data_IF_115600914064
#
_entry.id   IF_115600914064
#
_cell.length_a   1.000
_cell.length_b   1.000
_cell.length_c   1.000
_cell.angle_alpha   90.00
_cell.angle_beta   90.00
_cell.angle_gamma   90.00
#
_symmetry.space_group_name_H-M   'P 1'
#
loop_
_entity.id
_entity.type
_entity.pdbx_description
1 polymer ?
#
# COMPACT_ATOMS: atom_id res chain seq x y z
N UNK A 1 -2.32 -24.31 17.65
CA UNK A 1 -2.70 -23.75 16.14
C UNK A 1 -1.58 -24.26 15.06
N UNK A 2 -1.84 -25.03 14.27
CA UNK A 2 -0.50 -25.61 13.19
C UNK A 2 -0.89 -24.47 12.01
N UNK A 3 0.12 -23.85 11.32
CA UNK A 3 0.33 -23.13 10.49
C UNK A 3 0.46 -24.42 9.43
N UNK A 4 -0.19 -24.32 8.71
CA UNK A 4 0.25 -25.60 7.31
C UNK A 4 -0.01 -24.73 5.98
N UNK A 5 1.38 -25.14 5.09
CA UNK A 5 1.17 -24.68 3.98
C UNK A 5 0.54 -25.02 3.05
N UNK A 6 -0.76 -24.50 2.42
CA UNK A 6 -1.68 -25.31 1.75
C UNK A 6 -1.01 -24.99 -0.01
N UNK A 7 -0.44 -23.97 -0.35
CA UNK A 7 -0.08 -23.66 -1.59
C UNK A 7 0.99 -22.94 -1.54
N UNK A 8 1.87 -23.33 -2.81
CA UNK A 8 2.89 -21.69 -3.16
C UNK A 8 2.80 -21.85 -4.47
N UNK A 9 2.96 -20.43 -5.30
CA UNK A 9 3.11 -20.29 -6.12
C UNK A 9 4.22 -19.56 -6.58
N UNK A 10 5.17 -20.08 -7.43
CA UNK A 10 6.36 -19.10 -7.99
C UNK A 10 6.62 -18.67 -9.34
N UNK A 11 6.38 -16.80 -9.22
CA UNK A 11 5.97 -16.35 -9.82
C UNK A 11 7.32 -16.08 -10.78
N UNK A 12 7.94 -16.65 -10.50
CA UNK A 12 9.80 -16.49 -10.95
C UNK A 12 9.85 -17.56 -12.39
N UNK A 13 10.45 -16.77 -13.84
CA UNK A 13 11.11 -17.28 -14.84
C UNK A 13 11.69 -18.22 -14.27
N UNK A 14 12.17 -19.25 -14.90
CA UNK A 14 12.98 -20.78 -14.50
C UNK A 14 14.14 -20.10 -15.84
N UNK A 15 14.84 -18.99 -15.51
CA UNK A 15 16.25 -18.88 -16.16
C UNK A 15 16.95 -18.28 -15.17
N UNK A 16 18.20 -19.85 -14.32
CA UNK A 16 19.75 -19.65 -14.15
C UNK A 16 20.11 -18.89 -13.33
N UNK A 17 19.57 -17.63 -12.76
CA UNK A 17 19.65 -16.93 -11.38
C UNK A 17 18.51 -17.03 -10.39
N UNK A 18 18.75 -17.18 -9.23
CA UNK A 18 18.23 -16.89 -7.89
C UNK A 18 18.17 -15.69 -7.99
N UNK A 19 16.78 -14.73 -8.39
CA UNK A 19 16.50 -13.71 -8.05
C UNK A 19 15.32 -13.81 -7.26
N UNK A 20 16.00 -13.57 -6.03
CA UNK A 20 15.21 -13.66 -4.98
C UNK A 20 13.63 -13.02 -5.53
N UNK A 21 12.35 -12.95 -5.61
CA UNK A 21 11.76 -12.61 -5.96
C UNK A 21 11.03 -11.99 -4.30
N UNK A 22 11.23 -10.80 -4.73
CA UNK A 22 10.98 -9.43 -3.34
C UNK A 22 9.55 -9.07 -3.26
N UNK A 23 8.37 -9.72 -2.91
CA UNK A 23 7.48 -10.04 -2.82
C UNK A 23 7.28 -8.41 -2.13
N UNK A 24 6.77 -7.00 -2.70
CA UNK A 24 7.06 -5.94 -1.58
C UNK A 24 5.65 -5.65 -0.44
N UNK A 25 4.49 -6.51 -1.25
CA UNK A 25 3.47 -6.06 -1.10
C UNK A 25 2.37 -7.00 -1.41
N UNK A 26 1.68 -7.71 -0.78
CA UNK A 26 0.12 -8.52 -1.14
C UNK A 26 -1.23 -7.88 -0.64
N UNK A 27 -2.09 -7.78 -1.30
CA UNK A 27 -3.44 -7.63 -0.96
C UNK A 27 -4.66 -8.22 -1.82
N UNK A 28 -5.84 -9.15 -0.90
CA UNK A 28 -6.64 -9.84 -1.20
C UNK A 28 -8.46 -9.00 -1.66
N UNK A 29 -9.01 -8.85 -2.73
CA UNK A 29 -10.01 -8.88 -2.96
C UNK A 29 -11.26 -9.72 -3.08
N UNK A 30 -11.92 -10.08 -2.63
CA UNK A 30 -12.89 -11.19 -2.98
C UNK A 30 -12.03 -12.59 -3.43
N UNK A 31 -11.72 -13.17 -4.56
CA UNK A 31 -11.47 -14.44 -5.32
C UNK A 31 -9.48 -14.18 -5.73
N UNK A 32 -9.63 -12.84 -5.03
CA UNK A 32 -8.07 -11.73 -6.51
C UNK A 32 -7.32 -11.87 -5.30
N UNK A 33 -6.09 -12.45 -5.76
CA UNK A 33 -5.37 -12.04 -4.82
C UNK A 33 -3.67 -10.88 -6.03
N UNK A 34 -3.76 -9.77 -5.42
CA UNK A 34 -2.29 -9.08 -6.04
C UNK A 34 -1.15 -9.25 -5.12
N UNK A 35 -0.11 -9.41 -5.88
CA UNK A 35 1.31 -9.70 -5.05
C UNK A 35 2.47 -8.19 -6.27
N UNK A 36 2.89 -7.51 -5.15
CA UNK A 36 3.96 -6.64 -6.51
C UNK A 36 4.86 -7.15 -5.97
N UNK A 37 5.80 -6.94 -7.27
CA UNK A 37 6.90 -7.77 -7.25
C UNK A 37 7.81 -5.94 -7.78
N UNK A 38 8.61 -6.05 -7.11
CA UNK A 38 9.91 -4.61 -7.52
C UNK A 38 10.52 -4.89 -9.18
N UNK A 39 10.47 -5.99 -9.54
CA UNK A 39 11.27 -5.85 -10.87
C UNK A 39 10.38 -6.00 -12.22
N UNK A 40 8.75 -6.69 -11.62
CA UNK A 40 8.18 -7.42 -12.71
C UNK A 40 6.74 -6.70 -12.89
N UNK A 41 6.25 -5.66 -11.39
CA UNK A 41 5.08 -4.84 -11.14
C UNK A 41 4.09 -5.53 -10.36
N UNK A 42 2.70 -5.99 -10.78
CA UNK A 42 1.92 -6.79 -10.03
C UNK A 42 1.31 -7.76 -11.05
N UNK A 43 1.37 -8.78 -10.11
CA UNK A 43 0.57 -10.29 -10.56
C UNK A 43 -0.44 -10.44 -9.83
N UNK A 44 -1.49 -10.34 -10.56
CA UNK A 44 -2.83 -10.52 -10.79
C UNK A 44 -3.37 -12.03 -10.47
N UNK A 45 -3.86 -12.81 -9.53
CA UNK A 45 -4.08 -13.78 -9.17
C UNK A 45 -5.63 -14.50 -9.06
N UNK A 46 -5.91 -15.55 -9.61
CA UNK A 46 -7.02 -16.05 -9.15
C UNK A 46 -7.11 -16.96 -8.11
N UNK A 47 -7.63 -16.87 -6.71
CA UNK A 47 -7.58 -17.92 -5.57
C UNK A 47 -9.04 -18.37 -5.34
N UNK A 48 -9.62 -18.32 -5.94
CA UNK A 48 -11.41 -18.82 -6.16
C UNK A 48 -11.00 -20.47 -5.34
N UNK A 49 -12.39 -20.80 -5.69
CA UNK A 49 -12.93 -21.93 -5.16
C UNK A 49 -12.15 -23.36 -6.12
N UNK A 50 -11.07 -23.15 -6.53
CA UNK A 50 -10.71 -24.28 -7.63
C UNK A 50 -9.65 -24.50 -6.50
N UNK A 51 -8.72 -26.14 -7.22
CA UNK A 51 -8.08 -26.75 -6.65
C UNK A 51 -6.72 -26.21 -7.11
N UNK A 52 -6.41 -24.91 -8.20
CA UNK A 52 -5.32 -24.65 -9.33
C UNK A 52 -5.37 -23.31 -9.23
N UNK A 53 -4.33 -22.77 -8.23
CA UNK A 53 -4.13 -21.26 -8.48
C UNK A 53 -3.36 -20.97 -10.08
N UNK A 54 -4.07 -20.00 -10.45
CA UNK A 54 -3.72 -18.97 -11.98
C UNK A 54 -3.33 -18.07 -11.63
N UNK A 55 -2.04 -17.34 -12.36
CA UNK A 55 -1.80 -16.25 -13.08
C UNK A 55 -2.41 -15.53 -13.65
N UNK A 56 -3.74 -14.80 -13.73
CA UNK A 56 -4.65 -13.91 -14.67
C UNK A 56 -3.54 -13.28 -15.64
N UNK A 57 -3.17 -12.32 -15.33
CA UNK A 57 -1.71 -11.42 -15.53
C UNK A 57 -0.79 -11.09 -14.91
N UNK A 58 -0.12 -10.10 -15.78
CA UNK A 58 1.04 -9.61 -15.21
C UNK A 58 0.75 -8.31 -15.32
N UNK A 59 0.71 -6.85 -14.48
CA UNK A 59 1.20 -5.52 -14.75
C UNK A 59 2.11 -5.39 -14.71
N UNK A 60 2.71 -5.10 -16.06
CA UNK A 60 4.43 -4.99 -16.04
C UNK A 60 4.90 -3.48 -15.58
N UNK A 61 5.12 -2.89 -15.04
CA UNK A 61 6.06 -1.51 -14.44
C UNK A 61 7.25 -1.93 -14.34
N UNK A 62 7.91 -0.98 -15.50
CA UNK A 62 9.89 -0.95 -16.16
C UNK A 62 9.94 -0.44 -14.87
N UNK A 63 9.40 0.45 -13.53
CA UNK A 63 10.47 1.06 -13.12
C UNK A 63 9.77 0.16 -11.27
N UNK A 64 9.45 -0.62 -11.51
CA UNK A 64 8.87 -1.54 -10.01
C UNK A 64 7.92 -0.59 -9.21
N UNK A 65 7.29 -1.73 -7.96
CA UNK A 65 6.38 -1.37 -7.47
C UNK A 65 6.85 -1.53 -5.89
N UNK A 66 6.44 -0.12 -5.58
CA UNK A 66 7.29 0.09 -4.13
C UNK A 66 6.05 -0.17 -3.42
N UNK A 67 4.52 0.03 -3.37
CA UNK A 67 3.61 -0.01 -2.70
C UNK A 67 2.41 0.19 -3.60
N UNK A 68 1.62 -0.38 -3.32
CA UNK A 68 0.13 -0.37 -3.85
C UNK A 68 -1.36 -0.54 -3.52
N UNK A 69 -2.64 -0.49 -3.85
CA UNK A 69 -3.78 -0.52 -3.07
C UNK A 69 -4.54 -1.04 -4.76
N UNK A 70 -5.19 -1.90 -4.33
CA UNK A 70 -6.37 -2.86 -4.87
C UNK A 70 -7.47 -1.89 -4.44
N UNK A 71 -8.66 -1.73 -5.56
CA UNK A 71 -9.91 -0.97 -5.56
C UNK A 71 -10.23 -0.95 -6.21
N UNK A 72 -11.20 -2.65 -7.04
CA UNK A 72 -11.66 -2.78 -8.49
C UNK A 72 -12.69 -1.76 -8.27
N UNK A 73 -12.61 -1.07 -10.17
CA UNK A 73 -11.87 -1.88 -11.04
C UNK A 73 -10.45 -1.41 -11.18
N UNK A 74 -9.83 -0.87 -10.43
CA UNK A 74 -9.01 0.23 -10.24
C UNK A 74 -7.50 -0.33 -9.65
N UNK A 75 -6.32 -0.68 -10.03
CA UNK A 75 -5.17 -0.88 -8.88
C UNK A 75 -4.78 0.71 -9.05
N UNK A 76 -4.01 1.29 -7.98
CA UNK A 76 -3.16 2.39 -7.47
C UNK A 76 -1.74 2.05 -7.21
N UNK A 77 -1.00 2.42 -7.53
CA UNK A 77 0.40 1.92 -7.13
C UNK A 77 1.65 3.25 -7.17
N UNK A 78 2.49 2.95 -6.13
CA UNK A 78 3.63 3.91 -6.18
C UNK A 78 5.12 3.11 -7.19
N UNK A 79 5.83 3.98 -7.94
CA UNK A 79 6.44 3.63 -8.63
C UNK A 79 7.63 4.69 -8.49
N UNK A 80 9.00 4.50 -9.12
CA UNK A 80 10.13 5.07 -8.95
C UNK A 80 9.92 6.58 -8.83
N UNK A 81 8.59 6.99 -9.96
CA UNK A 81 8.19 8.24 -10.67
C UNK A 81 6.94 8.91 -10.14
N UNK A 82 6.38 8.44 -9.26
CA UNK A 82 5.39 8.54 -8.17
C UNK A 82 3.70 7.45 -8.45
N UNK A 83 2.81 7.95 -8.78
CA UNK A 83 1.72 7.58 -8.90
C UNK A 83 1.02 7.22 -9.80
N UNK A 84 0.87 5.73 -9.85
CA UNK A 84 0.18 5.09 -11.17
C UNK A 84 -1.17 4.50 -11.34
N UNK A 85 -2.22 4.64 -11.84
CA UNK A 85 -3.24 4.15 -11.59
C UNK A 85 -3.71 2.92 -13.17
N UNK A 86 -4.36 2.33 -12.44
CA UNK A 86 -4.36 0.75 -13.64
C UNK A 86 -5.88 0.62 -13.61
N UNK A 87 -6.23 0.46 -14.97
CA UNK A 87 -7.56 -0.11 -15.09
C UNK A 87 -7.47 -1.57 -15.31
N UNK A 88 -8.16 -2.21 -14.24
CA UNK A 88 -8.14 -3.92 -13.92
C UNK A 88 -9.37 -4.89 -14.23
N UNK A 89 -10.42 -3.59 -14.73
CA UNK A 89 -12.02 -3.64 -15.00
C UNK A 89 -11.79 -5.33 -16.19
N UNK A 90 -10.51 -5.91 -16.69
CA UNK A 90 -10.83 -7.07 -17.48
C UNK A 90 -9.34 -7.53 -16.69
N UNK A 91 -9.47 -8.42 -16.03
CA UNK A 91 -8.21 -8.86 -14.75
C UNK A 91 -7.23 -9.46 -16.01
N UNK A 92 -7.46 -10.02 -16.96
CA UNK A 92 -6.39 -10.74 -17.99
C UNK A 92 -5.83 -9.39 -18.86
N UNK A 93 -6.08 -8.35 -19.14
CA UNK A 93 -5.68 -7.33 -19.59
C UNK A 93 -5.57 -5.93 -18.81
N UNK A 94 -4.94 -5.95 -17.64
CA UNK A 94 -4.92 -4.83 -17.21
C UNK A 94 -3.79 -3.47 -17.98
N UNK A 95 -4.76 -2.19 -17.71
CA UNK A 95 -4.22 -1.33 -18.67
C UNK A 95 -4.13 0.24 -17.58
N UNK A 96 -2.45 0.34 -18.44
CA UNK A 96 -2.40 1.64 -17.16
C UNK A 96 -2.84 3.27 -17.71
N UNK A 97 -3.49 3.73 -16.80
CA UNK A 97 -4.07 4.95 -17.10
C UNK A 97 -2.84 5.93 -16.84
N UNK A 98 -1.84 5.95 -16.76
CA UNK A 98 -1.07 7.21 -16.76
C UNK A 98 -0.08 7.20 -15.17
N UNK A 99 0.89 7.89 -15.27
CA UNK A 99 1.86 8.05 -14.15
C UNK A 99 1.63 9.63 -13.75
N UNK A 100 1.63 9.78 -12.60
CA UNK A 100 1.62 11.03 -11.79
C UNK A 100 3.00 11.27 -11.55
N UNK A 101 3.84 12.47 -12.33
CA UNK A 101 5.40 12.28 -11.52
C UNK A 101 5.46 13.53 -10.87
N UNK A 102 4.53 14.08 -10.06
CA UNK A 102 4.57 15.18 -9.58
C UNK A 102 5.31 14.74 -7.88
N UNK A 103 4.85 13.32 -7.58
CA UNK A 103 5.12 12.44 -6.35
C UNK A 103 6.98 12.07 -6.30
N UNK A 104 7.56 12.66 -6.07
CA UNK A 104 9.38 12.46 -5.65
C UNK A 104 9.64 11.98 -4.34
N UNK A 105 10.05 10.56 -4.21
CA UNK A 105 10.41 9.97 -2.84
C UNK A 105 9.10 9.31 -2.15
N UNK A 106 7.66 9.06 -2.82
CA UNK A 106 6.55 8.32 -2.64
C UNK A 106 7.18 6.71 -1.94
N UNK A 107 6.81 6.67 -0.81
CA UNK A 107 7.13 5.34 -0.30
C UNK A 107 5.90 4.68 0.34
N UNK A 108 4.86 5.02 0.83
CA UNK A 108 3.68 4.28 0.86
C UNK A 108 2.20 4.55 0.60
N UNK A 109 1.08 4.27 0.56
CA UNK A 109 -0.15 4.32 0.17
C UNK A 109 -0.87 4.04 0.72
N UNK A 110 -2.65 4.60 0.97
CA UNK A 110 -3.81 3.91 1.23
C UNK A 110 -4.92 4.67 0.55
N UNK A 111 -5.97 4.18 0.44
CA UNK A 111 -7.44 4.87 -0.12
C UNK A 111 -7.85 4.52 0.78
N UNK A 112 -8.79 6.01 0.84
CA UNK A 112 -10.49 5.91 1.26
C UNK A 112 -11.31 6.72 0.67
N UNK A 113 -12.45 6.07 0.08
CA UNK A 113 -13.06 7.08 -0.41
C UNK A 113 -12.76 7.19 -2.28
N UNK A 114 -12.25 8.18 -2.33
CA UNK A 114 -12.29 8.91 -3.70
C UNK A 114 -10.66 9.93 -3.15
N UNK A 115 -9.94 9.68 -2.14
CA UNK A 115 -8.73 10.02 -1.66
C UNK A 115 -7.84 8.68 -1.62
N UNK A 116 -6.68 9.33 -2.51
CA UNK A 116 -4.97 8.65 -1.86
C UNK A 116 -4.70 9.47 -1.03
N UNK A 117 -3.90 8.80 0.22
CA UNK A 117 -2.74 9.41 1.02
C UNK A 117 -1.99 8.50 0.50
N UNK A 118 -0.79 9.49 0.77
CA UNK A 118 0.77 9.32 0.18
C UNK A 118 1.61 10.01 1.02
N UNK A 119 2.65 9.11 1.54
CA UNK A 119 3.83 9.44 2.05
C UNK A 119 4.75 9.42 0.90
N UNK A 120 5.70 10.93 1.50
CA UNK A 120 6.16 11.09 0.45
C UNK A 120 7.46 11.93 1.57
N UNK A 121 8.54 11.49 1.93
CA UNK A 121 9.17 11.47 2.45
C UNK A 121 9.03 12.06 3.84
N UNK A 122 8.77 13.49 4.46
CA UNK A 122 8.22 13.75 5.20
C UNK A 122 6.56 14.63 5.22
N UNK A 123 6.42 14.95 3.44
CA UNK A 123 4.89 15.20 2.88
C UNK A 123 3.94 13.97 3.04
N UNK A 124 2.90 14.35 3.64
CA UNK A 124 1.45 13.65 3.49
C UNK A 124 0.91 14.70 2.74
N UNK A 125 0.24 13.81 1.77
CA UNK A 125 -0.11 13.96 0.08
C UNK A 125 -1.84 13.32 0.39
N UNK A 126 -2.62 14.04 -0.19
CA UNK A 126 -3.85 13.79 -0.53
C UNK A 126 -4.31 13.82 -1.70
N UNK A 127 -4.50 13.24 -3.00
CA UNK A 127 -5.25 12.95 -3.66
C UNK A 127 -6.54 12.93 -4.37
N UNK A 128 -6.91 13.71 -4.76
CA UNK A 128 -8.33 12.66 -5.80
C UNK A 128 -8.00 12.10 -6.70
N UNK A 129 -8.77 10.95 -6.50
CA UNK A 129 -8.73 9.79 -7.80
C UNK A 129 -10.73 9.58 -8.28
N UNK A 130 -11.24 10.69 -7.95
CA UNK A 130 -12.67 10.32 -8.64
C UNK A 130 -12.43 9.95 -10.51
N UNK A 131 -11.83 10.72 -10.88
CA UNK A 131 -11.05 10.38 -12.25
C UNK A 131 -9.51 9.79 -12.33
N UNK A 132 -9.88 8.19 -11.94
CA UNK A 132 -8.42 7.51 -12.29
C UNK A 132 -7.19 7.97 -13.23
N UNK A 133 -7.64 8.26 -14.05
CA UNK A 133 -6.78 9.13 -15.27
C UNK A 133 -5.88 10.47 -15.03
N UNK A 134 -6.31 11.47 -14.19
CA UNK A 134 -5.75 12.69 -13.81
C UNK A 134 -5.96 12.72 -11.99
N UNK A 135 -5.19 12.27 -11.21
CA UNK A 135 -5.33 12.42 -9.74
C UNK A 135 -4.90 13.75 -9.53
N UNK A 136 -5.48 14.20 -8.56
CA UNK A 136 -5.53 15.65 -8.38
C UNK A 136 -5.03 15.73 -7.23
N UNK A 137 -4.08 16.52 -6.63
CA UNK A 137 -3.52 16.84 -5.43
C UNK A 137 -4.54 17.95 -4.78
N UNK A 138 -4.98 17.63 -3.66
CA UNK A 138 -5.64 18.42 -2.65
C UNK A 138 -5.67 18.71 -1.28
N UNK A 139 -4.17 18.29 -1.13
CA UNK A 139 -3.61 18.54 0.23
C UNK A 139 -1.97 18.31 0.53
N UNK A 140 -1.27 18.40 1.15
CA UNK A 140 -0.01 18.22 1.54
C UNK A 140 0.04 19.24 3.16
N UNK A 141 0.71 17.76 3.65
CA UNK A 141 0.74 18.43 5.48
C UNK A 141 2.19 17.97 5.48
N UNK A 142 2.86 18.73 6.25
CA UNK A 142 4.39 18.16 6.55
C UNK A 142 4.40 17.74 7.59
N UNK A 143 4.85 16.37 7.65
CA UNK A 143 5.14 16.03 9.02
C UNK A 143 6.68 16.31 9.83
N UNK A 144 6.95 15.93 10.77
CA UNK A 144 8.04 15.77 11.40
C UNK A 144 9.25 14.81 10.99
N UNK A 145 8.84 14.24 11.09
CA UNK A 145 9.57 12.59 10.50
C UNK A 145 9.02 12.10 8.68
N UNK A 146 10.10 11.41 8.60
CA UNK A 146 9.61 10.66 7.82
C UNK A 146 8.35 10.02 7.65
N UNK A 147 7.59 9.54 6.67
CA UNK A 147 6.78 9.09 6.87
C UNK A 147 6.89 7.53 6.15
N UNK A 148 6.75 6.55 6.91
CA UNK A 148 7.39 5.05 6.78
C UNK A 148 6.11 4.02 6.37
N UNK A 149 4.97 3.81 7.11
CA UNK A 149 3.87 3.48 6.46
C UNK A 149 2.49 4.01 6.90
N UNK A 150 1.40 4.17 6.15
CA UNK A 150 0.19 4.14 6.78
C UNK A 150 -0.59 3.70 6.71
N UNK A 151 -1.47 3.25 7.69
CA UNK A 151 -2.36 2.43 7.86
C UNK A 151 -4.58 3.28 7.84
N UNK A 152 -5.25 2.70 7.24
CA UNK A 152 -6.55 3.59 7.22
C UNK A 152 -7.60 2.46 8.00
N UNK A 153 -8.47 3.57 9.02
CA UNK A 153 -9.78 2.64 9.70
C UNK A 153 -10.61 3.66 9.46
N UNK A 154 -11.60 3.20 8.50
CA UNK A 154 -12.79 4.39 8.65
C UNK A 154 -11.77 5.72 8.11
N UNK A 155 -12.18 7.30 8.60
CA UNK A 155 -11.54 7.99 8.22
C UNK A 155 -10.27 8.27 8.89
N UNK A 156 -9.98 7.84 9.84
CA UNK A 156 -8.62 7.57 10.48
C UNK A 156 -7.51 7.10 9.56
N UNK A 157 -6.30 8.31 9.49
CA UNK A 157 -5.40 7.75 9.08
C UNK A 157 -4.25 7.58 10.37
N UNK A 158 -3.75 6.72 10.03
CA UNK A 158 -2.62 6.04 11.37
C UNK A 158 -1.48 6.18 10.43
N UNK A 159 -0.38 7.22 10.90
CA UNK A 159 1.03 7.60 10.42
C UNK A 159 2.01 6.80 11.14
N UNK A 160 2.72 5.91 10.76
CA UNK A 160 4.24 5.40 11.28
C UNK A 160 5.23 6.56 11.09
N UNK A 161 5.99 7.23 12.13
CA UNK A 161 6.86 8.52 12.07
C UNK A 161 8.57 7.76 12.37
N UNK A 162 8.92 6.98 12.37
CA UNK A 162 9.71 6.28 12.41
C UNK A 162 9.82 6.60 14.14
N UNK A 163 10.81 7.43 14.60
CA UNK A 163 11.16 7.97 15.68
C UNK A 163 10.17 8.80 16.00
N UNK A 164 9.24 9.10 14.91
CA UNK A 164 8.23 10.56 15.53
C UNK A 164 7.08 9.74 16.30
N UNK A 165 7.22 8.27 16.30
CA UNK A 165 6.02 7.09 16.87
C UNK A 165 5.33 7.31 15.63
N UNK A 166 3.70 7.19 16.37
CA UNK A 166 2.45 7.20 15.75
C UNK A 166 1.57 8.39 15.47
N UNK A 167 1.36 9.30 14.51
CA UNK A 167 0.08 9.95 14.94
C UNK A 167 -0.81 9.37 13.64
N UNK A 168 -2.28 9.87 14.53
CA UNK A 168 -3.34 9.30 14.15
C UNK A 168 -4.14 11.01 14.00
N UNK A 169 -4.86 10.68 12.75
CA UNK A 169 -5.51 12.30 12.28
C UNK A 169 -6.92 11.67 11.78
N UNK A 170 -7.81 12.86 11.95
CA UNK A 170 -8.81 12.91 11.04
C UNK A 170 -8.68 13.05 9.69
N UNK A 171 -9.28 12.40 8.75
CA UNK A 171 -9.26 12.53 7.33
C UNK A 171 -10.46 12.59 7.07
N UNK A 172 -11.38 12.67 7.50
CA UNK A 172 -12.68 13.27 6.96
C UNK A 172 -13.37 13.85 6.06
N UNK A 173 -12.41 15.37 6.57
CA UNK A 173 -12.33 16.22 5.13
C UNK A 173 -10.64 16.29 4.98
N UNK A 174 -10.28 15.90 4.02
CA UNK A 174 -9.23 15.98 3.29
C UNK A 174 -8.26 17.41 2.87
N UNK A 175 -9.20 18.20 3.11
CA UNK A 175 -8.39 19.97 3.03
C UNK A 175 -8.35 20.38 4.27
N UNK A 176 -9.01 19.87 5.61
CA UNK A 176 -9.05 20.13 7.08
C UNK A 176 -8.69 19.08 7.72
N UNK A 177 -7.30 18.39 7.88
CA UNK A 177 -7.34 17.57 8.69
C UNK A 177 -7.12 18.05 10.08
N UNK A 178 -7.53 16.85 10.88
CA UNK A 178 -7.15 17.10 12.39
C UNK A 178 -6.28 16.21 13.19
N UNK A 179 -5.63 16.51 14.05
CA UNK A 179 -4.76 15.20 14.60
C UNK A 179 -5.61 15.01 15.96
N UNK A 180 -5.60 13.79 16.35
CA UNK A 180 -6.30 13.13 17.19
C UNK A 180 -5.33 12.80 18.60
N UNK A 181 -4.29 12.13 17.74
CA UNK A 181 -3.92 11.62 19.24
C UNK A 181 -2.52 11.11 18.56
N UNK A 182 -1.32 11.32 19.15
CA UNK A 182 0.50 10.86 19.00
C UNK A 182 0.64 9.40 20.11
N UNK A 183 0.99 8.48 19.49
CA UNK A 183 1.65 7.50 20.61
C UNK A 183 2.93 7.52 20.59
N UNK A 184 3.52 7.98 21.37
CA UNK A 184 4.97 8.30 21.28
C UNK A 184 5.96 7.18 22.00
N UNK A 185 7.14 6.30 21.24
CA UNK A 185 7.15 5.19 21.36
C UNK A 185 9.17 6.13 21.69
N UNK A 186 10.00 5.11 23.03
CA UNK A 186 11.37 5.12 22.95
C UNK A 186 12.21 4.43 21.37
N UNK A 187 11.00 3.79 20.87
CA UNK A 187 12.04 2.31 19.62
C UNK A 187 11.03 2.96 18.12
N UNK A 188 11.90 3.25 17.26
CA UNK A 188 11.17 3.59 16.14
C UNK A 188 10.23 2.50 15.32
N UNK A 189 9.02 2.99 14.70
CA UNK A 189 7.96 2.73 14.14
C UNK A 189 7.96 2.36 12.67
N UNK A 190 8.41 1.34 12.31
CA UNK A 190 8.82 1.32 10.66
C UNK A 190 7.43 0.80 9.60
N UNK A 191 6.59 -0.10 10.87
CA UNK A 191 4.91 -0.24 9.96
C UNK A 191 4.03 -0.61 10.72
N UNK A 192 2.75 -0.34 10.49
CA UNK A 192 1.33 0.14 11.03
C UNK A 192 0.82 -1.09 10.15
N UNK A 193 -0.46 -1.72 10.83
CA UNK A 193 -1.53 -2.41 10.28
C UNK A 193 -2.62 -2.23 11.76
N UNK A 194 -3.87 -2.43 11.28
CA UNK A 194 -4.87 -2.33 11.38
C UNK A 194 -5.55 -3.60 11.24
N UNK A 195 -6.29 -4.14 13.28
CA UNK A 195 -6.90 -5.09 12.49
C UNK A 195 -8.06 -5.02 13.89
N UNK A 196 -9.87 -5.25 13.52
CA UNK A 196 -10.46 -4.96 14.42
C UNK A 196 -10.30 -3.36 15.67
N UNK A 197 -10.18 -3.26 16.34
CA UNK A 197 -9.76 -2.25 17.49
C UNK A 197 -8.41 -2.77 17.86
N UNK A 198 -7.41 -3.52 17.30
CA UNK A 198 -6.43 -3.32 17.31
C UNK A 198 -5.26 -2.97 16.72
N UNK A 199 -4.37 -1.91 17.06
CA UNK A 199 -2.74 -1.26 15.99
C UNK A 199 -2.09 -2.40 15.93
N UNK A 200 -0.93 -2.78 15.11
CA UNK A 200 0.01 -3.84 14.99
C UNK A 200 1.30 -2.50 14.55
N UNK A 201 2.34 -2.51 15.49
CA UNK A 201 3.08 -2.01 15.20
C UNK A 201 4.25 -3.10 15.09
N UNK A 202 5.26 -2.68 13.88
CA UNK A 202 6.57 -3.31 13.61
C UNK A 202 7.55 -2.35 13.75
N UNK A 203 8.48 -2.90 14.57
CA UNK A 203 9.38 -2.13 15.47
C UNK A 203 10.76 -2.73 14.70
N UNK A 204 11.31 -3.34 13.68
CA UNK A 204 12.32 -3.83 13.18
C UNK A 204 12.82 -5.14 14.38
N UNK A 205 14.43 -4.99 14.59
CA UNK A 205 15.22 -5.49 15.49
C UNK A 205 14.08 -5.66 16.78
N UNK A 206 13.54 -5.05 17.18
CA UNK A 206 12.76 -4.52 18.36
C UNK A 206 11.75 -5.25 18.39
N UNK A 207 11.24 -5.76 17.98
CA UNK A 207 10.11 -6.85 17.52
C UNK A 207 8.33 -5.91 16.71
N UNK A 208 7.79 -6.07 18.13
CA UNK A 208 6.69 -5.75 17.72
C UNK A 208 5.72 -5.54 18.75
N UNK A 209 4.68 -4.69 18.62
CA UNK A 209 3.75 -3.92 19.95
C UNK A 209 2.13 -3.87 19.36
N UNK A 210 1.50 -4.22 20.25
CA UNK A 210 0.05 -4.01 19.91
C UNK A 210 -0.81 -3.10 21.00
N UNK A 211 -1.29 -1.73 20.32
CA UNK A 211 -2.33 -1.44 21.17
C UNK A 211 -3.61 -1.50 20.94
N UNK A 212 -4.51 -1.37 22.30
CA UNK A 212 -6.03 -1.40 21.77
C UNK A 212 -6.51 -0.11 21.36
N UNK A 213 -6.98 0.48 20.38
CA UNK A 213 -7.81 1.27 19.35
C UNK A 213 -9.24 1.30 20.15
N UNK A 214 -10.02 2.18 21.27
CA UNK A 214 -11.57 2.14 21.84
C UNK A 214 -11.44 3.71 21.10
#
# INVERSE_FOLDING_TARGET
>A
NQVILVDSLYTGSRIFFPQTILGEKLTREGATLYVADRYKGIDIINIGSGSTREILSTFSEKWGIKDFVAAYPYIFALNDFGLVAVDISDQSYPVSLGVNYEIVDASCLVKYGNTIWIGAGKNLMAFNVYDPKKPVLISQIRMTNEILNLAMKDNRLFIALGRGGVKIMDVTNPLKTEELNNIFLTVPVYDIDLANDYIFLGLGKEGWMIYEYR
#
